data_IF_575213190901
#
_entry.id   IF_575213190901
#
_cell.length_a   1.000
_cell.length_b   1.000
_cell.length_c   1.000
_cell.angle_alpha   90.00
_cell.angle_beta   90.00
_cell.angle_gamma   90.00
#
_symmetry.space_group_name_H-M   'P 1'
#
loop_
_entity.id
_entity.type
_entity.pdbx_description
1 polymer ?
2 polymer ?
3 non-polymer ?
4 non-polymer ?
5 water ?
#
# COMPACT_ATOMS: atom_id res chain seq x y z
N UNK A 2 -12.20 -4.61 2.55
CA UNK A 2 -10.77 -4.43 2.65
C UNK A 2 -10.29 -3.42 3.68
N UNK A 3 -9.00 -3.54 4.03
CA UNK A 3 -8.43 -2.67 5.05
C UNK A 3 -8.42 -1.21 4.61
N UNK A 4 -8.08 -0.95 3.35
CA UNK A 4 -8.00 0.43 2.89
C UNK A 4 -9.37 1.10 2.92
N UNK A 5 -10.43 0.34 2.59
CA UNK A 5 -11.77 0.90 2.67
C UNK A 5 -12.14 1.26 4.10
N UNK A 6 -11.77 0.39 5.05
CA UNK A 6 -12.03 0.68 6.46
C UNK A 6 -11.24 1.90 6.91
N UNK A 7 -9.98 2.01 6.46
CA UNK A 7 -9.15 3.16 6.83
C UNK A 7 -9.76 4.44 6.28
N UNK A 8 -10.19 4.43 5.01
CA UNK A 8 -10.80 5.61 4.43
C UNK A 8 -12.06 6.02 5.20
N UNK A 9 -12.88 5.03 5.58
CA UNK A 9 -14.11 5.33 6.31
C UNK A 9 -13.82 6.00 7.65
N UNK A 10 -12.84 5.47 8.40
CA UNK A 10 -12.50 6.06 9.68
C UNK A 10 -11.95 7.46 9.53
N UNK A 11 -11.14 7.69 8.49
CA UNK A 11 -10.57 9.02 8.31
C UNK A 11 -11.63 10.04 7.91
N UNK A 12 -12.68 9.60 7.22
CA UNK A 12 -13.79 10.50 6.94
C UNK A 12 -14.47 10.91 8.24
N UNK A 13 -14.64 9.95 9.16
CA UNK A 13 -15.25 10.23 10.45
C UNK A 13 -14.36 11.17 11.27
N UNK A 14 -13.06 10.91 11.29
CA UNK A 14 -12.12 11.75 12.03
C UNK A 14 -12.13 13.17 11.50
N UNK A 15 -12.13 13.33 10.17
CA UNK A 15 -12.15 14.66 9.58
C UNK A 15 -13.42 15.41 9.97
N UNK A 16 -14.56 14.73 9.97
CA UNK A 16 -15.80 15.38 10.34
C UNK A 16 -15.78 15.81 11.80
N UNK A 17 -15.31 14.93 12.69
CA UNK A 17 -15.23 15.29 14.11
C UNK A 17 -14.34 16.50 14.32
N UNK A 18 -13.19 16.56 13.63
CA UNK A 18 -12.30 17.69 13.79
C UNK A 18 -12.89 18.96 13.21
N UNK A 19 -13.68 18.85 12.14
CA UNK A 19 -14.41 20.01 11.64
C UNK A 19 -15.37 20.53 12.71
N UNK A 20 -16.10 19.64 13.37
CA UNK A 20 -17.00 20.06 14.44
C UNK A 20 -16.22 20.72 15.57
N UNK A 21 -15.08 20.15 15.94
CA UNK A 21 -14.27 20.72 17.03
C UNK A 21 -13.77 22.09 16.63
N UNK A 22 -13.20 22.20 15.43
CA UNK A 22 -12.65 23.49 15.00
C UNK A 22 -13.72 24.55 14.90
N UNK A 23 -14.92 24.17 14.42
CA UNK A 23 -16.02 25.12 14.30
C UNK A 23 -16.66 25.36 15.66
N UNK B 2 12.20 3.83 -1.27
CA UNK B 2 12.10 2.53 -0.62
C UNK B 2 11.56 1.39 -1.46
N UNK B 3 10.87 0.45 -0.80
CA UNK B 3 10.50 -0.80 -1.45
C UNK B 3 9.59 -0.58 -2.67
N UNK B 4 8.66 0.37 -2.58
CA UNK B 4 7.75 0.57 -3.71
C UNK B 4 8.50 1.00 -4.96
N UNK B 5 9.53 1.85 -4.80
CA UNK B 5 10.33 2.26 -5.96
C UNK B 5 11.12 1.08 -6.51
N UNK B 6 11.64 0.22 -5.64
CA UNK B 6 12.33 -0.98 -6.11
C UNK B 6 11.38 -1.88 -6.89
N UNK B 7 10.16 -2.03 -6.38
CA UNK B 7 9.14 -2.82 -7.08
C UNK B 7 8.88 -2.25 -8.46
N UNK B 8 8.73 -0.93 -8.56
CA UNK B 8 8.49 -0.31 -9.86
C UNK B 8 9.66 -0.56 -10.79
N UNK B 9 10.89 -0.41 -10.29
CA UNK B 9 12.07 -0.64 -11.12
C UNK B 9 12.12 -2.08 -11.61
N UNK B 10 11.82 -3.04 -10.73
CA UNK B 10 11.84 -4.45 -11.15
C UNK B 10 10.74 -4.73 -12.19
N UNK B 11 9.56 -4.13 -12.02
CA UNK B 11 8.49 -4.38 -12.98
C UNK B 11 8.80 -3.76 -14.35
N UNK B 12 9.51 -2.63 -14.38
CA UNK B 12 9.97 -2.10 -15.65
C UNK B 12 10.90 -3.08 -16.35
N UNK B 13 11.80 -3.71 -15.58
CA UNK B 13 12.69 -4.71 -16.15
C UNK B 13 11.92 -5.93 -16.64
N UNK B 14 10.95 -6.39 -15.84
CA UNK B 14 10.14 -7.54 -16.22
C UNK B 14 9.35 -7.24 -17.49
N UNK B 15 8.82 -6.01 -17.60
CA UNK B 15 8.06 -5.63 -18.79
C UNK B 15 8.94 -5.67 -20.04
N UNK B 16 10.19 -5.20 -19.92
CA UNK B 16 11.11 -5.23 -21.05
C UNK B 16 11.43 -6.66 -21.48
N UNK B 17 11.72 -7.54 -20.51
CA UNK B 17 12.04 -8.91 -20.86
C UNK B 17 10.85 -9.62 -21.50
N UNK B 18 9.64 -9.35 -21.01
CA UNK B 18 8.47 -10.01 -21.57
C UNK B 18 8.15 -9.49 -22.97
N UNK B 19 8.39 -8.21 -23.23
CA UNK B 19 8.21 -7.70 -24.59
C UNK B 19 9.20 -8.36 -25.55
N UNK B 20 10.44 -8.56 -25.09
CA UNK B 20 11.43 -9.26 -25.89
C UNK B 20 11.00 -10.70 -26.16
N UNK B 21 10.49 -11.38 -25.15
CA UNK B 21 10.03 -12.76 -25.32
C UNK B 21 8.89 -12.81 -26.32
N UNK B 22 7.92 -11.90 -26.19
CA UNK B 22 6.78 -11.91 -27.10
C UNK B 22 7.19 -11.61 -28.54
N UNK B 23 8.20 -10.76 -28.73
CA UNK B 23 8.70 -10.44 -30.06
C UNK B 23 9.63 -11.51 -30.62
N UNK B 24 9.92 -12.56 -29.87
CA UNK B 24 10.82 -13.60 -30.33
C UNK B 24 12.23 -13.46 -29.77
N UNK C 2 9.76 -2.93 8.89
CA UNK C 2 9.09 -2.19 7.82
C UNK C 2 8.30 -0.99 8.27
N UNK C 3 8.02 -0.09 7.33
CA UNK C 3 7.32 1.15 7.65
C UNK C 3 5.90 0.86 8.13
N UNK C 4 5.21 -0.11 7.52
CA UNK C 4 3.85 -0.40 7.93
C UNK C 4 3.79 -0.87 9.38
N UNK C 5 4.78 -1.65 9.82
CA UNK C 5 4.84 -2.05 11.22
C UNK C 5 5.06 -0.85 12.12
N UNK C 6 5.94 0.06 11.73
CA UNK C 6 6.18 1.26 12.51
C UNK C 6 4.93 2.13 12.58
N UNK C 7 4.23 2.25 11.45
CA UNK C 7 3.01 3.06 11.40
C UNK C 7 1.96 2.51 12.34
N UNK C 8 1.78 1.19 12.33
CA UNK C 8 0.80 0.56 13.22
C UNK C 8 1.17 0.83 14.68
N UNK C 9 2.46 0.75 15.01
CA UNK C 9 2.87 1.00 16.38
C UNK C 9 2.55 2.43 16.80
N UNK C 10 2.85 3.40 15.93
CA UNK C 10 2.55 4.79 16.26
C UNK C 10 1.06 5.02 16.45
N UNK C 11 0.24 4.40 15.60
CA UNK C 11 -1.20 4.62 15.68
C UNK C 11 -1.78 4.01 16.95
N UNK C 12 -1.18 2.94 17.46
CA UNK C 12 -1.60 2.41 18.76
C UNK C 12 -1.33 3.42 19.87
N UNK C 13 -0.16 4.09 19.81
CA UNK C 13 0.15 5.14 20.78
C UNK C 13 -0.78 6.33 20.61
N UNK C 14 -1.02 6.75 19.37
CA UNK C 14 -1.92 7.87 19.11
C UNK C 14 -3.32 7.56 19.63
N UNK C 15 -3.80 6.33 19.41
CA UNK C 15 -5.13 5.96 19.88
C UNK C 15 -5.23 6.06 21.38
N UNK C 16 -4.21 5.60 22.10
CA UNK C 16 -4.26 5.66 23.55
C UNK C 16 -4.25 7.10 24.04
N UNK C 17 -3.42 7.97 23.44
CA UNK C 17 -3.40 9.36 23.86
C UNK C 17 -4.76 10.00 23.68
N UNK C 18 -5.43 9.72 22.56
CA UNK C 18 -6.75 10.31 22.33
C UNK C 18 -7.80 9.74 23.28
N UNK C 19 -7.66 8.47 23.67
CA UNK C 19 -8.54 7.92 24.70
C UNK C 19 -8.40 8.68 26.01
N UNK C 20 -7.15 8.96 26.41
CA UNK C 20 -6.92 9.71 27.63
C UNK C 20 -7.52 11.11 27.54
N UNK C 21 -7.36 11.76 26.39
CA UNK C 21 -7.91 13.09 26.20
C UNK C 21 -9.44 13.04 26.28
N UNK C 22 -10.05 12.09 25.56
CA UNK C 22 -11.50 12.02 25.53
C UNK C 22 -12.08 11.68 26.89
N UNK C 23 -11.45 10.73 27.61
CA UNK C 23 -11.94 10.30 28.91
C UNK C 23 -11.50 11.21 30.05
N UNK C 24 -10.47 12.04 29.85
CA UNK C 24 -9.98 12.90 30.90
C UNK C 24 -10.95 14.00 31.27
N UNK D 2 -2.78 -8.54 9.26
CA UNK D 2 -1.47 -7.94 9.42
C UNK D 2 -1.47 -6.48 9.80
N UNK D 3 -0.44 -5.75 9.38
CA UNK D 3 -0.27 -4.38 9.83
C UNK D 3 -1.40 -3.48 9.34
N UNK D 4 -1.88 -3.68 8.12
CA UNK D 4 -2.94 -2.82 7.61
C UNK D 4 -4.22 -2.97 8.43
N UNK D 5 -4.53 -4.20 8.86
CA UNK D 5 -5.70 -4.41 9.69
C UNK D 5 -5.51 -3.78 11.07
N UNK D 6 -4.29 -3.83 11.62
CA UNK D 6 -4.03 -3.15 12.89
C UNK D 6 -4.19 -1.64 12.75
N UNK D 7 -3.70 -1.08 11.64
CA UNK D 7 -3.86 0.34 11.38
C UNK D 7 -5.33 0.71 11.33
N UNK D 8 -6.14 -0.12 10.66
CA UNK D 8 -7.58 0.14 10.59
C UNK D 8 -8.23 0.09 11.96
N UNK D 9 -7.86 -0.90 12.78
CA UNK D 9 -8.44 -1.00 14.11
C UNK D 9 -8.09 0.23 14.96
N UNK D 10 -6.83 0.65 14.90
CA UNK D 10 -6.43 1.82 15.68
C UNK D 10 -7.16 3.07 15.20
N UNK D 11 -7.34 3.21 13.88
CA UNK D 11 -8.05 4.38 13.37
C UNK D 11 -9.53 4.35 13.74
N UNK D 12 -10.14 3.17 13.82
CA UNK D 12 -11.52 3.09 14.30
C UNK D 12 -11.60 3.59 15.74
N UNK D 13 -10.65 3.19 16.58
CA UNK D 13 -10.63 3.68 17.96
C UNK D 13 -10.40 5.18 18.01
N UNK D 14 -9.50 5.68 17.17
CA UNK D 14 -9.24 7.12 17.14
C UNK D 14 -10.50 7.88 16.74
N UNK D 15 -11.24 7.36 15.76
CA UNK D 15 -12.48 8.02 15.37
C UNK D 15 -13.49 8.01 16.51
N UNK D 16 -13.58 6.92 17.25
CA UNK D 16 -14.52 6.87 18.37
C UNK D 16 -14.14 7.89 19.43
N UNK D 17 -12.85 7.98 19.78
CA UNK D 17 -12.44 8.94 20.80
C UNK D 17 -12.72 10.37 20.35
N UNK D 18 -12.47 10.67 19.07
CA UNK D 18 -12.70 12.03 18.59
C UNK D 18 -14.18 12.35 18.51
N UNK D 19 -15.02 11.35 18.26
CA UNK D 19 -16.46 11.57 18.31
C UNK D 19 -16.90 11.97 19.71
N UNK D 20 -16.33 11.33 20.73
CA UNK D 20 -16.62 11.71 22.11
C UNK D 20 -16.18 13.14 22.38
N UNK D 21 -14.97 13.50 21.96
CA UNK D 21 -14.48 14.86 22.16
C UNK D 21 -15.37 15.86 21.43
N UNK D 22 -15.66 15.59 20.16
CA UNK D 22 -16.50 16.50 19.37
C UNK D 22 -17.93 16.56 19.91
N UNK D 23 -18.43 15.44 20.44
CA UNK D 23 -19.76 15.42 21.03
C UNK D 23 -19.73 16.03 22.43
N UNK E 2 11.26 6.12 0.87
CA UNK E 2 10.28 6.89 0.12
C UNK E 2 9.16 7.45 0.97
N UNK E 3 7.98 7.60 0.35
CA UNK E 3 6.87 8.25 1.03
C UNK E 3 6.44 7.50 2.27
N UNK E 4 6.45 6.15 2.21
CA UNK E 4 6.03 5.38 3.37
C UNK E 4 6.95 5.61 4.57
N UNK E 5 8.25 5.74 4.33
CA UNK E 5 9.17 6.04 5.42
C UNK E 5 8.90 7.43 5.98
N UNK E 6 8.60 8.39 5.12
CA UNK E 6 8.25 9.72 5.60
C UNK E 6 6.98 9.69 6.44
N UNK E 7 5.99 8.91 6.00
CA UNK E 7 4.75 8.77 6.76
C UNK E 7 5.04 8.20 8.14
N UNK E 8 5.88 7.16 8.22
CA UNK E 8 6.21 6.59 9.51
C UNK E 8 6.90 7.61 10.40
N UNK E 9 7.84 8.37 9.83
CA UNK E 9 8.56 9.37 10.62
C UNK E 9 7.60 10.42 11.17
N UNK E 10 6.68 10.91 10.34
CA UNK E 10 5.73 11.91 10.80
C UNK E 10 4.80 11.36 11.88
N UNK E 11 4.37 10.11 11.74
CA UNK E 11 3.46 9.54 12.73
C UNK E 11 4.15 9.30 14.07
N UNK E 12 5.44 8.96 14.06
CA UNK E 12 6.18 8.89 15.33
C UNK E 12 6.22 10.25 16.00
N UNK E 13 6.44 11.31 15.22
CA UNK E 13 6.43 12.66 15.77
C UNK E 13 5.06 13.04 16.32
N UNK E 14 4.00 12.71 15.57
CA UNK E 14 2.64 13.01 16.03
C UNK E 14 2.34 12.28 17.32
N UNK E 15 2.78 11.02 17.43
CA UNK E 15 2.51 10.25 18.64
C UNK E 15 3.14 10.91 19.86
N UNK E 16 4.37 11.40 19.73
CA UNK E 16 5.04 12.08 20.84
C UNK E 16 4.33 13.38 21.20
N UNK E 17 3.98 14.18 20.18
CA UNK E 17 3.31 15.45 20.44
C UNK E 17 1.96 15.25 21.12
N UNK E 18 1.22 14.24 20.68
CA UNK E 18 -0.11 13.98 21.24
C UNK E 18 -0.01 13.42 22.65
N UNK E 19 1.03 12.64 22.95
CA UNK E 19 1.23 12.16 24.31
C UNK E 19 1.52 13.32 25.26
N UNK E 20 2.32 14.29 24.80
CA UNK E 20 2.58 15.49 25.61
C UNK E 20 1.30 16.28 25.83
N UNK E 21 0.49 16.44 24.78
CA UNK E 21 -0.78 17.16 24.90
C UNK E 21 -1.68 16.46 25.91
N UNK E 22 -1.77 15.13 25.82
CA UNK E 22 -2.64 14.37 26.71
C UNK E 22 -2.18 14.45 28.16
N UNK E 23 -0.88 14.53 28.40
CA UNK E 23 -0.37 14.63 29.76
C UNK E 23 -0.56 16.02 30.33
N UNK E 24 -0.85 17.01 29.50
CA UNK E 24 -1.05 18.37 29.95
C UNK E 24 -2.48 18.62 30.43
N UNK F 2 1.20 11.38 -6.82
CA UNK F 2 0.53 10.23 -6.26
C UNK F 2 -0.09 10.44 -4.89
N UNK F 3 -1.00 9.55 -4.53
CA UNK F 3 -1.71 9.68 -3.25
C UNK F 3 -0.76 9.58 -2.07
N UNK F 4 0.20 8.65 -2.12
CA UNK F 4 1.09 8.48 -0.98
C UNK F 4 1.93 9.73 -0.72
N UNK F 5 2.32 10.43 -1.79
CA UNK F 5 3.04 11.68 -1.63
C UNK F 5 2.16 12.73 -0.96
N UNK F 6 0.88 12.79 -1.35
CA UNK F 6 -0.05 13.72 -0.72
C UNK F 6 -0.26 13.38 0.75
N UNK F 7 -0.36 12.09 1.07
CA UNK F 7 -0.57 11.66 2.45
C UNK F 7 0.62 12.08 3.31
N UNK F 8 1.83 11.86 2.82
CA UNK F 8 3.02 12.25 3.56
C UNK F 8 3.04 13.75 3.81
N UNK F 9 2.69 14.54 2.78
CA UNK F 9 2.67 15.99 2.94
C UNK F 9 1.66 16.42 4.00
N UNK F 10 0.47 15.83 3.99
CA UNK F 10 -0.54 16.20 4.99
C UNK F 10 -0.09 15.83 6.39
N UNK F 11 0.56 14.67 6.55
CA UNK F 11 1.01 14.26 7.88
C UNK F 11 2.16 15.13 8.35
N UNK F 12 2.97 15.67 7.43
CA UNK F 12 3.98 16.64 7.82
C UNK F 12 3.33 17.90 8.37
N UNK F 13 2.26 18.35 7.72
CA UNK F 13 1.52 19.52 8.21
C UNK F 13 0.86 19.23 9.56
N UNK F 14 0.25 18.05 9.69
CA UNK F 14 -0.39 17.67 10.95
C UNK F 14 0.64 17.61 12.08
N UNK F 15 1.81 17.03 11.80
CA UNK F 15 2.84 16.94 12.81
C UNK F 15 3.27 18.33 13.29
N UNK F 16 3.45 19.26 12.35
CA UNK F 16 3.87 20.60 12.72
C UNK F 16 2.79 21.29 13.57
N UNK F 17 1.53 21.14 13.18
CA UNK F 17 0.45 21.76 13.97
C UNK F 17 0.41 21.21 15.38
N UNK F 18 0.54 19.89 15.54
CA UNK F 18 0.50 19.31 16.88
C UNK F 18 1.75 19.64 17.68
N UNK F 19 2.90 19.74 17.02
CA UNK F 19 4.10 20.19 17.70
C UNK F 19 3.93 21.61 18.26
N UNK F 20 3.34 22.50 17.46
CA UNK F 20 3.09 23.85 17.94
C UNK F 20 2.16 23.85 19.14
N UNK F 21 1.11 23.02 19.10
CA UNK F 21 0.19 22.93 20.23
C UNK F 21 0.90 22.40 21.46
N UNK F 22 1.67 21.31 21.29
CA UNK F 22 2.36 20.72 22.43
C UNK F 22 3.36 21.69 23.04
N UNK F 23 4.02 22.50 22.21
CA UNK F 23 5.04 23.41 22.73
C UNK F 23 4.41 24.59 23.45
N UNK F 24 3.24 25.04 23.02
CA UNK F 24 2.59 26.18 23.62
C UNK F 24 2.09 25.91 25.02
N UNK G 2 -9.57 5.83 -5.95
CA UNK G 2 -10.00 4.83 -5.01
C UNK G 2 -9.76 5.20 -3.56
N UNK G 3 -9.55 4.18 -2.72
CA UNK G 3 -9.46 4.42 -1.29
C UNK G 3 -8.26 5.29 -0.93
N UNK G 4 -7.13 5.11 -1.62
CA UNK G 4 -5.96 5.91 -1.29
C UNK G 4 -6.20 7.39 -1.55
N UNK G 5 -6.88 7.72 -2.65
CA UNK G 5 -7.19 9.11 -2.92
C UNK G 5 -8.17 9.66 -1.89
N UNK G 6 -9.14 8.85 -1.46
CA UNK G 6 -10.05 9.30 -0.40
C UNK G 6 -9.29 9.53 0.89
N UNK G 7 -8.36 8.64 1.23
CA UNK G 7 -7.52 8.82 2.41
C UNK G 7 -6.75 10.14 2.31
N UNK G 8 -6.19 10.41 1.13
CA UNK G 8 -5.44 11.65 0.94
C UNK G 8 -6.33 12.87 1.15
N UNK G 9 -7.53 12.85 0.57
CA UNK G 9 -8.44 13.99 0.72
C UNK G 9 -8.83 14.21 2.18
N UNK G 10 -9.13 13.13 2.89
CA UNK G 10 -9.51 13.27 4.29
C UNK G 10 -8.37 13.83 5.12
N UNK G 11 -7.13 13.39 4.86
CA UNK G 11 -6.01 13.90 5.63
C UNK G 11 -5.73 15.37 5.32
N UNK G 12 -5.98 15.79 4.08
CA UNK G 12 -5.87 17.22 3.77
C UNK G 12 -6.89 18.02 4.57
N UNK G 13 -8.11 17.51 4.69
CA UNK G 13 -9.13 18.18 5.49
C UNK G 13 -8.74 18.21 6.96
N UNK G 14 -8.22 17.11 7.48
CA UNK G 14 -7.78 17.02 8.87
C UNK G 14 -6.67 18.03 9.15
N UNK G 15 -5.74 18.16 8.22
CA UNK G 15 -4.64 19.11 8.39
C UNK G 15 -5.14 20.55 8.46
N UNK G 16 -6.11 20.92 7.62
CA UNK G 16 -6.65 22.27 7.70
C UNK G 16 -7.35 22.51 9.03
N UNK G 17 -8.14 21.54 9.48
CA UNK G 17 -8.86 21.69 10.74
C UNK G 17 -7.89 21.81 11.92
N UNK G 18 -6.82 21.03 11.90
CA UNK G 18 -5.87 21.07 13.02
C UNK G 18 -5.08 22.38 13.01
N UNK G 19 -4.79 22.93 11.82
CA UNK G 19 -4.15 24.23 11.75
C UNK G 19 -5.07 25.31 12.31
N UNK G 20 -6.36 25.21 12.02
CA UNK G 20 -7.33 26.15 12.59
C UNK G 20 -7.33 26.07 14.11
N UNK G 21 -7.34 24.85 14.64
CA UNK G 21 -7.32 24.65 16.09
C UNK G 21 -6.04 25.23 16.68
N UNK G 22 -4.90 24.96 16.04
CA UNK G 22 -3.64 25.49 16.53
C UNK G 22 -3.63 27.01 16.49
N UNK G 23 -4.30 27.61 15.50
CA UNK G 23 -4.39 29.06 15.40
C UNK G 23 -5.43 29.62 16.38
N UNK H 2 -11.97 -5.31 -1.95
CA UNK H 2 -10.91 -4.32 -2.06
C UNK H 2 -9.87 -4.70 -3.08
N UNK H 3 -9.09 -3.70 -3.51
CA UNK H 3 -8.10 -3.93 -4.55
C UNK H 3 -7.02 -4.90 -4.10
N UNK H 4 -6.57 -4.80 -2.86
CA UNK H 4 -5.49 -5.68 -2.40
C UNK H 4 -5.94 -7.13 -2.37
N UNK H 5 -7.20 -7.38 -1.99
CA UNK H 5 -7.71 -8.75 -2.01
C UNK H 5 -7.78 -9.30 -3.44
N UNK H 6 -8.23 -8.48 -4.39
CA UNK H 6 -8.27 -8.92 -5.78
C UNK H 6 -6.87 -9.18 -6.31
N UNK H 7 -5.91 -8.33 -5.93
CA UNK H 7 -4.53 -8.52 -6.37
C UNK H 7 -3.99 -9.84 -5.82
N UNK H 8 -4.23 -10.11 -4.54
CA UNK H 8 -3.78 -11.36 -3.95
C UNK H 8 -4.43 -12.55 -4.64
N UNK H 9 -5.73 -12.47 -4.93
CA UNK H 9 -6.39 -13.57 -5.62
C UNK H 9 -5.80 -13.80 -7.00
N UNK H 10 -5.54 -12.72 -7.75
CA UNK H 10 -4.96 -12.88 -9.07
C UNK H 10 -3.57 -13.50 -9.00
N UNK H 11 -2.77 -13.10 -8.01
CA UNK H 11 -1.43 -13.68 -7.91
C UNK H 11 -1.48 -15.15 -7.48
N UNK H 12 -2.51 -15.54 -6.71
CA UNK H 12 -2.68 -16.96 -6.40
C UNK H 12 -2.97 -17.75 -7.67
N UNK H 13 -3.79 -17.19 -8.55
CA UNK H 13 -4.06 -17.85 -9.83
C UNK H 13 -2.81 -17.91 -10.70
N UNK H 14 -2.07 -16.81 -10.76
CA UNK H 14 -0.86 -16.78 -11.58
C UNK H 14 0.15 -17.80 -11.07
N UNK H 15 0.32 -17.90 -9.75
CA UNK H 15 1.25 -18.89 -9.21
C UNK H 15 0.81 -20.30 -9.58
N UNK H 16 -0.50 -20.56 -9.53
CA UNK H 16 -1.01 -21.88 -9.88
C UNK H 16 -0.72 -22.22 -11.34
N UNK H 17 -0.97 -21.27 -12.24
CA UNK H 17 -0.71 -21.50 -13.66
C UNK H 17 0.78 -21.72 -13.92
N UNK H 18 1.64 -20.93 -13.29
CA UNK H 18 3.07 -21.08 -13.54
C UNK H 18 3.60 -22.39 -12.97
N UNK H 19 3.03 -22.86 -11.87
CA UNK H 19 3.39 -24.19 -11.37
C UNK H 19 3.04 -25.26 -12.40
N UNK H 20 1.86 -25.16 -13.01
CA UNK H 20 1.48 -26.12 -14.04
C UNK H 20 2.43 -26.05 -15.22
N UNK H 21 2.82 -24.84 -15.62
CA UNK H 21 3.73 -24.68 -16.75
C UNK H 21 5.09 -25.29 -16.43
N UNK H 22 5.62 -24.99 -15.24
CA UNK H 22 6.93 -25.50 -14.88
C UNK H 22 6.93 -27.03 -14.82
N UNK H 23 5.84 -27.63 -14.37
CA UNK H 23 5.76 -29.08 -14.28
C UNK H 23 5.56 -29.69 -15.66
N UNK H 24 6.61 -29.57 -16.49
CA UNK H 24 6.56 -30.11 -17.85
C UNK H 24 5.50 -29.44 -18.70
N UNK I 2 -8.46 4.30 -8.61
CA UNK I 2 -7.13 4.81 -8.88
C UNK I 2 -6.11 3.76 -9.32
N UNK I 3 -4.84 4.00 -9.00
CA UNK I 3 -3.78 3.14 -9.50
C UNK I 3 -3.92 1.72 -8.99
N UNK I 4 -4.33 1.55 -7.73
CA UNK I 4 -4.47 0.21 -7.19
C UNK I 4 -5.53 -0.59 -7.94
N UNK I 5 -6.64 0.05 -8.31
CA UNK I 5 -7.66 -0.64 -9.09
C UNK I 5 -7.15 -0.98 -10.48
N UNK I 6 -6.36 -0.08 -11.08
CA UNK I 6 -5.76 -0.40 -12.38
C UNK I 6 -4.80 -1.58 -12.26
N UNK I 7 -4.02 -1.62 -11.18
CA UNK I 7 -3.11 -2.75 -10.95
C UNK I 7 -3.91 -4.04 -10.83
N UNK I 8 -5.00 -4.02 -10.06
CA UNK I 8 -5.82 -5.21 -9.91
C UNK I 8 -6.37 -5.65 -11.25
N UNK I 9 -6.82 -4.71 -12.06
CA UNK I 9 -7.39 -5.04 -13.36
C UNK I 9 -6.36 -5.71 -14.26
N UNK I 10 -5.15 -5.14 -14.31
CA UNK I 10 -4.12 -5.73 -15.17
C UNK I 10 -3.73 -7.12 -14.70
N UNK I 11 -3.64 -7.32 -13.38
CA UNK I 11 -3.28 -8.63 -12.87
C UNK I 11 -4.37 -9.66 -13.15
N UNK I 12 -5.63 -9.26 -13.14
CA UNK I 12 -6.70 -10.18 -13.55
C UNK I 12 -6.52 -10.59 -15.01
N UNK I 13 -6.20 -9.63 -15.88
CA UNK I 13 -5.96 -9.96 -17.28
C UNK I 13 -4.73 -10.86 -17.43
N UNK I 14 -3.67 -10.56 -16.67
CA UNK I 14 -2.47 -11.40 -16.72
C UNK I 14 -2.80 -12.82 -16.29
N UNK I 15 -3.63 -12.98 -15.25
CA UNK I 15 -3.98 -14.32 -14.79
C UNK I 15 -4.74 -15.10 -15.88
N UNK I 16 -5.66 -14.43 -16.58
CA UNK I 16 -6.40 -15.13 -17.64
C UNK I 16 -5.45 -15.59 -18.75
N UNK I 17 -4.53 -14.71 -19.16
CA UNK I 17 -3.61 -15.08 -20.23
C UNK I 17 -2.72 -16.25 -19.82
N UNK I 18 -2.23 -16.24 -18.58
CA UNK I 18 -1.32 -17.31 -18.17
C UNK I 18 -2.07 -18.63 -17.99
N UNK I 19 -3.33 -18.59 -17.56
CA UNK I 19 -4.13 -19.80 -17.50
C UNK I 19 -4.35 -20.37 -18.89
N UNK I 20 -4.56 -19.51 -19.88
CA UNK I 20 -4.67 -19.96 -21.26
C UNK I 20 -3.38 -20.62 -21.71
N UNK I 21 -2.24 -19.98 -21.41
CA UNK I 21 -0.95 -20.55 -21.78
C UNK I 21 -0.72 -21.88 -21.08
N UNK I 22 -1.03 -21.95 -19.79
CA UNK I 22 -0.82 -23.18 -19.05
C UNK I 22 -1.65 -24.32 -19.61
N UNK I 23 -2.84 -24.01 -20.11
CA UNK I 23 -3.69 -25.00 -20.75
C UNK I 23 -3.26 -25.26 -22.19
N UNK J 2 -2.44 -10.42 6.47
CA UNK J 2 -3.46 -10.15 5.48
C UNK J 2 -3.02 -10.23 4.03
N UNK J 3 -3.64 -9.41 3.18
CA UNK J 3 -3.45 -9.54 1.73
C UNK J 3 -1.99 -9.32 1.34
N UNK J 4 -1.30 -8.39 1.99
CA UNK J 4 0.08 -8.13 1.60
C UNK J 4 0.97 -9.35 1.85
N UNK J 5 0.77 -10.05 2.96
CA UNK J 5 1.55 -11.26 3.22
C UNK J 5 1.20 -12.35 2.21
N UNK J 6 -0.08 -12.45 1.84
CA UNK J 6 -0.48 -13.42 0.82
C UNK J 6 0.17 -13.09 -0.52
N UNK J 7 0.20 -11.81 -0.87
CA UNK J 7 0.85 -11.38 -2.11
C UNK J 7 2.33 -11.77 -2.09
N UNK J 8 3.00 -11.53 -0.97
CA UNK J 8 4.40 -11.89 -0.86
C UNK J 8 4.61 -13.39 -1.05
N UNK J 9 3.76 -14.21 -0.42
CA UNK J 9 3.91 -15.65 -0.54
C UNK J 9 3.73 -16.12 -1.98
N UNK J 10 2.71 -15.61 -2.68
CA UNK J 10 2.47 -16.01 -4.05
C UNK J 10 3.63 -15.60 -4.96
N UNK J 11 4.18 -14.42 -4.74
CA UNK J 11 5.30 -13.99 -5.58
C UNK J 11 6.53 -14.83 -5.33
N UNK J 12 6.73 -15.30 -4.10
CA UNK J 12 7.82 -16.24 -3.83
C UNK J 12 7.64 -17.53 -4.63
N UNK J 13 6.40 -18.05 -4.67
CA UNK J 13 6.14 -19.24 -5.45
C UNK J 13 6.36 -18.97 -6.94
N UNK J 14 5.91 -17.80 -7.41
CA UNK J 14 6.12 -17.43 -8.80
C UNK J 14 7.59 -17.37 -9.13
N UNK J 15 8.41 -16.83 -8.22
CA UNK J 15 9.84 -16.76 -8.45
C UNK J 15 10.46 -18.14 -8.57
N UNK J 16 10.05 -19.08 -7.72
CA UNK J 16 10.59 -20.44 -7.83
C UNK J 16 10.17 -21.09 -9.13
N UNK J 17 8.90 -20.94 -9.52
CA UNK J 17 8.43 -21.55 -10.76
C UNK J 17 9.19 -20.99 -11.96
N UNK J 18 9.47 -19.69 -11.95
CA UNK J 18 10.18 -19.10 -13.08
C UNK J 18 11.64 -19.53 -13.11
N UNK J 19 12.25 -19.74 -11.94
CA UNK J 19 13.60 -20.29 -11.91
C UNK J 19 13.62 -21.70 -12.48
N UNK J 20 12.59 -22.50 -12.16
CA UNK J 20 12.49 -23.83 -12.72
C UNK J 20 12.36 -23.77 -14.24
N UNK J 21 11.49 -22.89 -14.73
CA UNK J 21 11.30 -22.73 -16.17
C UNK J 21 12.60 -22.28 -16.82
N UNK J 22 13.29 -21.32 -16.21
CA UNK J 22 14.55 -20.85 -16.77
C UNK J 22 15.60 -21.95 -16.78
N UNK J 23 15.58 -22.83 -15.78
CA UNK J 23 16.55 -23.92 -15.74
C UNK J 23 16.16 -25.05 -16.70
N UNK J 24 14.89 -25.43 -16.72
CA UNK J 24 14.43 -26.51 -17.58
C UNK J 24 14.78 -26.34 -19.04
N UNK K 2 4.48 9.10 -9.05
CA UNK K 2 4.50 8.11 -7.99
C UNK K 2 4.78 6.68 -8.42
N UNK K 3 5.21 5.87 -7.46
CA UNK K 3 5.57 4.48 -7.76
C UNK K 3 4.37 3.67 -8.21
N UNK K 4 3.21 3.85 -7.57
CA UNK K 4 2.04 3.07 -7.94
C UNK K 4 1.62 3.35 -9.38
N UNK K 5 1.77 4.60 -9.82
CA UNK K 5 1.46 4.92 -11.21
C UNK K 5 2.42 4.19 -12.15
N UNK K 6 3.71 4.16 -11.81
CA UNK K 6 4.68 3.44 -12.63
C UNK K 6 4.40 1.94 -12.65
N UNK K 7 4.02 1.38 -11.50
CA UNK K 7 3.70 -0.04 -11.41
C UNK K 7 2.50 -0.38 -12.29
N UNK K 8 1.46 0.46 -12.25
CA UNK K 8 0.30 0.22 -13.08
C UNK K 8 0.66 0.25 -14.55
N UNK K 9 1.49 1.21 -14.97
CA UNK K 9 1.90 1.31 -16.37
C UNK K 9 2.68 0.06 -16.79
N UNK K 10 3.60 -0.41 -15.95
CA UNK K 10 4.38 -1.60 -16.31
C UNK K 10 3.47 -2.82 -16.44
N UNK K 11 2.48 -2.94 -15.55
CA UNK K 11 1.59 -4.10 -15.60
C UNK K 11 0.69 -4.06 -16.83
N UNK K 12 0.33 -2.87 -17.32
CA UNK K 12 -0.40 -2.80 -18.57
C UNK K 12 0.43 -3.33 -19.73
N UNK K 13 1.72 -2.99 -19.76
CA UNK K 13 2.60 -3.52 -20.80
C UNK K 13 2.77 -5.03 -20.66
N UNK K 14 2.96 -5.50 -19.43
CA UNK K 14 3.11 -6.93 -19.19
C UNK K 14 1.86 -7.68 -19.64
N UNK K 15 0.68 -7.17 -19.30
CA UNK K 15 -0.56 -7.83 -19.71
C UNK K 15 -0.65 -7.91 -21.22
N UNK K 16 -0.29 -6.83 -21.91
CA UNK K 16 -0.36 -6.85 -23.37
C UNK K 16 0.62 -7.86 -23.96
N UNK K 17 1.84 -7.91 -23.42
CA UNK K 17 2.82 -8.88 -23.91
C UNK K 17 2.31 -10.31 -23.71
N UNK K 18 1.71 -10.59 -22.56
CA UNK K 18 1.21 -11.94 -22.31
C UNK K 18 -0.01 -12.26 -23.16
N UNK K 19 -0.82 -11.25 -23.50
CA UNK K 19 -1.90 -11.45 -24.45
C UNK K 19 -1.35 -11.91 -25.79
N UNK K 20 -0.29 -11.25 -26.26
CA UNK K 20 0.33 -11.64 -27.51
C UNK K 20 0.92 -13.05 -27.42
N UNK K 21 1.56 -13.38 -26.30
CA UNK K 21 2.15 -14.70 -26.14
C UNK K 21 1.07 -15.77 -26.13
N UNK K 22 0.01 -15.54 -25.35
CA UNK K 22 -1.04 -16.54 -25.22
C UNK K 22 -1.74 -16.80 -26.56
N UNK K 23 -1.90 -15.75 -27.38
CA UNK K 23 -2.56 -15.94 -28.66
C UNK K 23 -1.65 -16.65 -29.66
N UNK K 24 -0.34 -16.44 -29.55
CA UNK K 24 0.61 -17.07 -30.46
C UNK K 24 0.66 -18.57 -30.32
N UNK L 2 9.19 -6.73 6.76
CA UNK L 2 7.89 -6.37 6.23
C UNK L 2 7.56 -7.02 4.91
N UNK L 3 6.27 -7.05 4.59
CA UNK L 3 5.82 -7.71 3.36
C UNK L 3 6.35 -6.99 2.12
N UNK L 4 6.38 -5.66 2.12
CA UNK L 4 6.84 -4.94 0.94
C UNK L 4 8.30 -5.27 0.63
N UNK L 5 9.11 -5.44 1.67
CA UNK L 5 10.50 -5.85 1.43
C UNK L 5 10.57 -7.23 0.80
N UNK L 6 9.74 -8.16 1.26
CA UNK L 6 9.73 -9.50 0.66
C UNK L 6 9.27 -9.44 -0.79
N UNK L 7 8.27 -8.62 -1.08
CA UNK L 7 7.75 -8.49 -2.44
C UNK L 7 8.85 -7.96 -3.36
N UNK L 8 9.58 -6.93 -2.91
CA UNK L 8 10.65 -6.37 -3.71
C UNK L 8 11.74 -7.41 -4.00
N UNK L 9 12.13 -8.19 -2.98
CA UNK L 9 13.15 -9.21 -3.18
C UNK L 9 12.68 -10.27 -4.18
N UNK L 10 11.43 -10.71 -4.06
CA UNK L 10 10.91 -11.72 -4.98
C UNK L 10 10.92 -11.20 -6.41
N UNK L 11 10.57 -9.93 -6.59
CA UNK L 11 10.51 -9.37 -7.94
C UNK L 11 11.90 -9.24 -8.55
N UNK L 12 12.94 -9.06 -7.73
CA UNK L 12 14.30 -9.07 -8.26
C UNK L 12 14.67 -10.45 -8.80
N UNK L 13 14.26 -11.50 -8.08
CA UNK L 13 14.49 -12.86 -8.57
C UNK L 13 13.70 -13.10 -9.86
N UNK L 14 12.44 -12.66 -9.89
CA UNK L 14 11.61 -12.83 -11.08
C UNK L 14 12.24 -12.12 -12.28
N UNK L 15 12.73 -10.90 -12.08
CA UNK L 15 13.37 -10.17 -13.17
C UNK L 15 14.59 -10.90 -13.68
N UNK L 16 15.40 -11.46 -12.76
CA UNK L 16 16.61 -12.18 -13.14
C UNK L 16 16.27 -13.42 -13.96
N UNK L 17 15.27 -14.18 -13.51
CA UNK L 17 14.86 -15.39 -14.23
C UNK L 17 14.33 -15.04 -15.62
N UNK L 18 13.50 -14.01 -15.72
CA UNK L 18 12.94 -13.66 -17.01
C UNK L 18 14.00 -13.13 -17.97
N UNK L 19 15.02 -12.45 -17.45
CA UNK L 19 16.15 -12.06 -18.30
C UNK L 19 16.83 -13.29 -18.87
N UNK L 20 17.06 -14.30 -18.03
CA UNK L 20 17.67 -15.54 -18.50
C UNK L 20 16.78 -16.21 -19.54
N UNK L 21 15.47 -16.23 -19.32
CA UNK L 21 14.55 -16.83 -20.28
C UNK L 21 14.62 -16.08 -21.60
N UNK L 22 14.55 -14.75 -21.54
CA UNK L 22 14.53 -13.95 -22.77
C UNK L 22 15.80 -14.19 -23.58
N UNK L 23 16.94 -14.34 -22.91
CA UNK L 23 18.19 -14.64 -23.59
C UNK L 23 18.18 -16.12 -23.97
#
# INVERSE_FOLDING_TARGET
XGSLKKIAKSLKKIAYSLKKIAQGX
XGSLEEIAKSLEEIAWSLEEIAQGX
XGSLKKIAKSLKKIAYSLKKIAQGX
XGSLEEIAKSLEEIAWSLEEIAQGX
XGSLEEIAKSLEEIAWSLEEIAQGX
XGSLKKIAKSLKKIAYSLKKIAQGX
XGSLEEIAKSLEEIAWSLEEIAQGX
XGSLKKIAKSLKKIAYSLKKIAQGX
XGSLEEIAKSLEEIAWSLEEIAQGX
XGSLEEIAKSLEEIAWSLEEIAQGX
XGSLKKIAKSLKKIAYSLKKIAQGX
XGSLKKIAKSLKKIAYSLKKIAQGX
#
